data_IF_284612944337
#
_entry.id   IF_284612944337
#
_cell.length_a   1.000
_cell.length_b   1.000
_cell.length_c   1.000
_cell.angle_alpha   90.00
_cell.angle_beta   90.00
_cell.angle_gamma   90.00
#
_symmetry.space_group_name_H-M   'P 1'
#
loop_
_entity.id
_entity.type
_entity.pdbx_description
1 polymer ?
#
# COMPACT_ATOMS: atom_id res chain seq x y z
N UNK A 1 -20.50 -3.52 -4.44
CA UNK A 1 -19.09 -3.05 -4.77
C UNK A 1 -17.77 -3.60 -4.57
N UNK A 2 -18.15 -3.80 -3.21
CA UNK A 2 -16.72 -4.99 -2.52
C UNK A 2 -16.53 -6.65 -3.96
N UNK A 3 -17.61 -6.74 -4.14
CA UNK A 3 -17.35 -8.28 -5.39
C UNK A 3 -16.58 -7.81 -6.02
N UNK A 4 -17.17 -6.65 -6.79
CA UNK A 4 -16.30 -6.33 -7.77
C UNK A 4 -14.69 -5.92 -7.89
N UNK A 5 -14.79 -5.22 -6.80
CA UNK A 5 -12.64 -5.04 -6.63
C UNK A 5 -11.82 -5.86 -6.29
N UNK A 6 -12.61 -7.03 -5.61
CA UNK A 6 -12.06 -8.21 -5.17
C UNK A 6 -11.66 -8.77 -6.55
N UNK A 7 -12.54 -9.15 -7.69
CA UNK A 7 -12.49 -9.83 -8.50
C UNK A 7 -11.40 -8.70 -9.95
N UNK A 8 -11.43 -7.28 -9.28
CA UNK A 8 -9.89 -6.41 -9.85
C UNK A 8 -8.92 -7.15 -9.30
N UNK A 9 -8.75 -7.21 -8.05
CA UNK A 9 -7.34 -7.22 -7.05
C UNK A 9 -7.72 -9.24 -7.56
N UNK A 10 -8.06 -10.08 -7.66
CA UNK A 10 -7.63 -11.42 -7.84
C UNK A 10 -7.55 -11.47 -9.60
N UNK A 11 -7.92 -10.50 -10.47
CA UNK A 11 -7.32 -10.56 -11.67
C UNK A 11 -5.87 -10.44 -11.89
N UNK A 12 -5.19 -9.04 -11.32
CA UNK A 12 -3.96 -8.29 -11.18
C UNK A 12 -3.33 -9.24 -10.57
N UNK A 13 -3.58 -9.97 -9.46
CA UNK A 13 -3.08 -10.97 -8.39
C UNK A 13 -2.49 -12.26 -9.12
N UNK A 14 -3.25 -13.30 -10.06
CA UNK A 14 -3.38 -14.06 -11.05
C UNK A 14 -2.51 -13.43 -12.12
N UNK A 15 -2.05 -12.42 -12.29
CA UNK A 15 -0.98 -12.64 -13.72
C UNK A 15 0.05 -12.05 -12.90
N UNK A 16 0.57 -11.84 -11.69
CA UNK A 16 1.85 -11.50 -11.30
C UNK A 16 2.92 -12.99 -11.56
N UNK A 17 3.84 -12.54 -12.33
CA UNK A 17 4.80 -13.66 -12.19
C UNK A 17 5.63 -13.69 -10.94
N UNK A 18 6.57 -14.84 -10.95
CA UNK A 18 7.57 -15.01 -9.58
C UNK A 18 8.28 -14.22 -9.87
N UNK A 19 8.92 -13.09 -8.87
CA UNK A 19 10.70 -12.10 -8.95
C UNK A 19 11.12 -12.57 -7.73
N UNK A 20 12.20 -12.60 -8.22
CA UNK A 20 13.57 -12.26 -6.96
C UNK A 20 13.97 -11.16 -7.34
N UNK A 21 14.22 -10.22 -5.40
CA UNK A 21 14.65 -9.08 -5.29
C UNK A 21 16.03 -9.52 -4.80
N UNK A 22 16.73 -8.63 -5.49
CA UNK A 22 18.32 -8.60 -5.08
C UNK A 22 18.86 -7.43 -4.36
N UNK A 23 19.54 -7.44 -3.25
CA UNK A 23 20.45 -5.73 -3.08
C UNK A 23 21.45 -6.30 -2.54
N UNK A 24 21.67 -4.54 -2.66
CA UNK A 24 23.46 -4.91 -2.21
C UNK A 24 23.48 -4.74 -0.84
N UNK A 25 24.60 -5.27 0.07
CA UNK A 25 24.43 -5.25 1.38
C UNK A 25 25.22 -3.83 1.57
N UNK A 26 25.24 -2.79 2.81
CA UNK A 26 25.55 -1.37 2.81
C UNK A 26 26.59 -1.84 3.17
N UNK A 27 27.73 -2.28 3.03
CA UNK A 27 29.24 -2.68 3.47
C UNK A 27 29.47 -2.10 1.95
N UNK A 28 29.17 -3.18 1.43
CA UNK A 28 29.38 -3.38 -0.47
C UNK A 28 29.03 -2.02 -1.09
N UNK A 29 28.08 -1.65 -0.64
CA UNK A 29 27.42 -0.67 -1.39
C UNK A 29 28.34 0.48 -1.02
N UNK A 30 28.68 0.94 0.45
CA UNK A 30 30.03 2.01 1.21
C UNK A 30 31.12 1.84 0.04
N UNK A 31 31.74 0.47 -0.10
CA UNK A 31 33.11 0.23 -0.77
C UNK A 31 32.88 0.90 -2.13
N UNK A 32 31.73 0.36 -3.16
CA UNK A 32 31.69 1.18 -4.54
C UNK A 32 31.68 2.49 -4.29
N UNK A 33 31.13 3.34 -3.23
CA UNK A 33 30.26 4.67 -3.61
C UNK A 33 31.81 5.37 -3.37
N UNK A 34 32.51 4.85 -2.07
CA UNK A 34 33.77 5.24 -1.53
C UNK A 34 35.03 5.75 -2.08
N UNK A 35 35.11 4.02 -3.12
CA UNK A 35 35.96 3.99 -4.69
C UNK A 35 36.02 4.93 -5.40
N UNK A 36 34.41 4.80 -5.78
CA UNK A 36 33.97 5.91 -7.05
C UNK A 36 34.28 7.37 -6.47
N UNK A 37 33.82 7.74 -5.76
CA UNK A 37 34.04 9.10 -4.90
C UNK A 37 35.57 9.52 -4.81
N UNK A 38 36.45 9.00 -4.59
CA UNK A 38 37.63 9.00 -4.45
C UNK A 38 38.44 8.99 -6.32
N UNK A 39 38.10 8.00 -6.76
CA UNK A 39 38.17 8.46 -8.42
C UNK A 39 37.73 9.11 -9.40
N UNK A 40 36.68 9.80 -8.70
CA UNK A 40 35.74 10.41 -9.74
C UNK A 40 34.52 9.83 -10.59
N UNK A 41 34.50 8.91 -10.59
CA UNK A 41 33.20 8.00 -10.90
C UNK A 41 32.48 7.52 -10.15
N UNK A 42 31.26 8.20 -9.82
CA UNK A 42 30.15 7.48 -9.36
C UNK A 42 28.87 6.82 -9.53
N UNK A 43 29.03 6.66 -11.08
CA UNK A 43 28.19 6.30 -11.80
C UNK A 43 27.81 4.48 -11.45
N UNK A 44 28.79 4.11 -11.22
CA UNK A 44 28.38 2.18 -10.74
C UNK A 44 27.56 2.81 -9.31
N UNK A 45 27.90 3.67 -8.22
CA UNK A 45 27.07 3.68 -6.90
C UNK A 45 25.77 4.17 -7.36
N UNK A 46 25.53 5.38 -8.23
CA UNK A 46 23.74 6.04 -8.40
C UNK A 46 23.31 4.66 -9.27
N UNK A 47 24.03 3.81 -10.18
CA UNK A 47 22.90 2.72 -11.12
C UNK A 47 22.87 1.67 -9.90
N UNK A 48 23.48 1.83 -8.75
CA UNK A 48 22.98 0.31 -7.85
C UNK A 48 21.88 0.99 -6.88
N UNK A 49 22.07 2.03 -6.29
CA UNK A 49 21.06 3.00 -5.50
C UNK A 49 19.78 3.14 -6.61
N UNK A 50 19.68 3.68 -7.40
CA UNK A 50 18.68 3.66 -8.42
C UNK A 50 17.46 2.48 -8.67
N UNK A 51 18.36 1.40 -9.03
CA UNK A 51 17.96 0.65 -9.25
C UNK A 51 17.37 -0.45 -7.92
N UNK A 52 17.66 -0.12 -7.11
CA UNK A 52 17.35 -0.70 -5.63
C UNK A 52 16.46 -0.17 -5.56
N UNK A 53 16.29 1.35 -5.29
CA UNK A 53 14.86 1.81 -5.27
C UNK A 53 14.04 1.20 -5.62
N UNK A 54 14.10 1.13 -7.21
CA UNK A 54 12.92 1.07 -8.05
C UNK A 54 12.69 -0.78 -8.24
N UNK A 55 13.30 -1.23 -7.61
CA UNK A 55 13.19 -2.94 -6.61
C UNK A 55 12.16 -2.80 -6.08
N UNK A 56 12.68 -1.85 -4.85
CA UNK A 56 12.01 -1.56 -3.33
C UNK A 56 10.35 -1.34 -3.85
N UNK A 57 10.82 -0.62 -4.93
CA UNK A 57 9.10 0.29 -4.99
C UNK A 57 8.19 -0.76 -5.51
N UNK A 58 8.61 -1.89 -6.77
CA UNK A 58 8.11 -2.70 -6.82
C UNK A 58 7.86 -4.02 -6.77
N UNK A 59 8.88 -4.33 -5.26
CA UNK A 59 8.24 -4.89 -4.53
C UNK A 59 6.86 -4.72 -3.79
N UNK A 60 6.95 -3.39 -3.14
CA UNK A 60 5.98 -3.10 -1.79
C UNK A 60 4.68 -2.85 -3.01
N UNK A 61 4.85 -2.06 -4.00
CA UNK A 61 3.47 -2.14 -4.86
C UNK A 61 2.79 -4.02 -4.84
N UNK A 62 3.84 -4.67 -5.51
CA UNK A 62 3.04 -6.14 -5.63
C UNK A 62 2.68 -7.09 -4.43
N UNK A 63 3.63 -6.66 -3.67
CA UNK A 63 3.10 -7.09 -2.44
C UNK A 63 2.24 -6.80 -1.65
N UNK A 64 1.64 -5.20 -1.58
CA UNK A 64 0.87 -4.90 -1.37
C UNK A 64 -0.97 -5.29 -2.15
N UNK A 65 -0.57 -5.53 -3.32
CA UNK A 65 -1.82 -5.96 -4.19
C UNK A 65 -2.10 -7.30 -3.31
N UNK A 66 -1.06 -8.65 -3.69
CA UNK A 66 -1.19 -9.73 -2.80
C UNK A 66 -1.99 -9.54 -0.98
N UNK A 67 -1.51 -8.57 -0.73
CA UNK A 67 -1.55 -8.72 0.77
C UNK A 67 -3.37 -8.36 1.10
N UNK A 68 -3.30 -7.03 0.41
CA UNK A 68 -4.89 -7.07 -0.16
C UNK A 68 -6.06 -7.93 -0.35
N UNK A 69 -5.63 -8.16 -1.94
CA UNK A 69 -6.56 -9.52 -2.26
C UNK A 69 -6.58 -11.16 -1.36
N UNK A 70 -5.44 -11.01 -0.78
CA UNK A 70 -6.04 -11.81 0.85
C UNK A 70 -6.93 -11.47 1.70
N UNK A 71 -6.93 -10.05 2.41
CA UNK A 71 -7.87 -9.75 3.25
C UNK A 71 -9.36 -9.52 2.43
N UNK A 72 -9.21 -9.27 1.20
CA UNK A 72 -10.52 -9.26 0.16
C UNK A 72 -11.19 -10.47 0.24
N UNK A 73 -10.78 -11.74 0.16
CA UNK A 73 -10.98 -13.00 0.32
C UNK A 73 -11.63 -13.40 1.57
N UNK A 74 -10.79 -12.91 2.40
CA UNK A 74 -11.54 -13.28 3.57
C UNK A 74 -12.84 -12.51 4.06
N UNK A 75 -12.56 -10.72 3.64
CA UNK A 75 -13.77 -10.24 3.42
C UNK A 75 -15.00 -10.65 3.03
N UNK A 76 -15.01 -11.49 1.62
CA UNK A 76 -15.85 -12.18 0.94
C UNK A 76 -16.32 -13.38 1.33
N UNK A 77 -15.91 -13.74 2.18
CA UNK A 77 -15.87 -14.84 2.50
C UNK A 77 -16.98 -15.78 3.98
N UNK A 78 -16.35 -13.72 4.57
CA UNK A 78 -17.16 -13.64 6.01
C UNK A 78 -18.46 -13.19 5.25
N UNK A 79 -18.97 -12.60 4.55
CA UNK A 79 -20.51 -11.99 3.64
C UNK A 79 -20.70 -13.11 3.56
N UNK A 80 -19.77 -13.95 2.86
CA UNK A 80 -21.28 -15.50 1.94
C UNK A 80 -21.44 -16.70 3.05
N UNK A 81 -20.54 -16.32 4.02
CA UNK A 81 -20.95 -17.46 4.92
C UNK A 81 -21.36 -16.67 6.33
N UNK A 82 -22.22 -15.73 6.17
CA UNK A 82 -22.59 -15.14 7.28
C UNK A 82 -21.82 -14.96 8.59
N UNK A 83 -20.86 -14.85 8.48
CA UNK A 83 -19.46 -14.68 10.24
C UNK A 83 -18.97 -13.64 10.14
N UNK A 84 -19.85 -12.14 10.97
CA UNK A 84 -19.27 -11.31 11.55
C UNK A 84 -17.98 -10.94 11.78
N UNK A 85 -17.79 -12.03 12.67
CA UNK A 85 -15.98 -12.12 13.07
C UNK A 85 -14.89 -12.17 11.68
N UNK A 86 -15.27 -12.86 10.72
CA UNK A 86 -14.27 -13.39 9.67
C UNK A 86 -14.45 -11.92 8.88
N UNK A 87 -15.62 -11.63 8.75
CA UNK A 87 -15.78 -10.78 7.78
C UNK A 87 -14.79 -9.04 8.36
N UNK A 88 -15.56 -8.87 10.09
CA UNK A 88 -14.81 -7.69 10.63
C UNK A 88 -13.10 -7.57 10.88
N UNK A 89 -12.96 -9.22 11.13
CA UNK A 89 -11.07 -9.15 11.02
C UNK A 89 -10.64 -8.95 9.94
N UNK A 90 -11.22 -9.49 8.93
CA UNK A 90 -10.73 -9.15 7.60
C UNK A 90 -11.02 -7.92 7.01
N UNK A 91 -12.04 -7.14 6.91
CA UNK A 91 -12.07 -5.85 6.86
C UNK A 91 -11.65 -4.81 7.24
N UNK A 92 -10.89 -4.78 8.53
CA UNK A 92 -10.01 -4.44 9.79
C UNK A 92 -8.58 -4.83 8.94
N UNK A 93 -8.44 -5.79 8.48
CA UNK A 93 -6.70 -6.38 8.03
C UNK A 93 -6.25 -5.73 6.80
N UNK A 94 -8.10 -5.73 5.70
CA UNK A 94 -7.55 -4.95 4.56
C UNK A 94 -7.49 -3.39 4.74
N UNK A 95 -7.82 -2.61 5.85
CA UNK A 95 -7.98 -1.21 6.05
C UNK A 95 -6.56 -1.16 6.45
N UNK A 96 -6.23 -1.96 7.36
CA UNK A 96 -5.02 -1.48 8.38
C UNK A 96 -3.59 -1.70 7.28
N UNK A 97 -3.68 -2.31 6.19
CA UNK A 97 -2.83 -2.91 5.04
C UNK A 97 -2.61 -1.89 4.05
N UNK A 98 -3.37 -1.36 3.77
CA UNK A 98 -3.90 -0.29 2.30
C UNK A 98 -3.44 1.01 3.51
N UNK A 99 -4.08 1.19 4.28
CA UNK A 99 -3.22 2.46 5.50
C UNK A 99 -1.70 2.21 5.18
N UNK A 100 -0.88 1.67 5.62
CA UNK A 100 0.52 1.36 6.22
C UNK A 100 0.82 1.26 4.19
N UNK A 101 1.05 0.46 3.56
CA UNK A 101 0.96 0.65 1.61
C UNK A 101 0.62 1.77 1.39
N UNK A 102 -0.23 2.49 1.75
CA UNK A 102 -0.59 4.03 0.90
C UNK A 102 0.50 4.74 1.90
N UNK A 103 0.79 5.07 2.79
CA UNK A 103 2.18 5.78 3.49
C UNK A 103 3.06 5.62 2.84
N UNK A 104 3.44 4.13 2.84
CA UNK A 104 5.04 4.17 1.68
C UNK A 104 5.06 4.56 0.21
N UNK A 105 3.84 4.23 -0.77
CA UNK A 105 3.91 4.44 -2.00
C UNK A 105 3.19 5.97 -2.21
N UNK A 106 2.73 6.26 -1.42
CA UNK A 106 1.45 7.65 -1.86
C UNK A 106 2.31 8.89 -2.69
N UNK A 107 3.74 9.14 -2.14
CA UNK A 107 4.69 10.04 -2.46
C UNK A 107 5.42 9.57 -3.85
N UNK A 108 5.52 8.04 -4.08
CA UNK A 108 6.42 7.50 -5.11
C UNK A 108 6.41 8.19 -6.37
N UNK A 109 4.64 7.79 -7.05
CA UNK A 109 4.61 8.36 -8.74
C UNK A 109 5.25 10.04 -8.80
N UNK A 110 4.90 10.99 -7.83
CA UNK A 110 4.97 12.04 -7.97
C UNK A 110 6.57 12.09 -8.04
N UNK A 111 7.15 12.03 -7.00
CA UNK A 111 8.69 11.74 -7.04
C UNK A 111 9.48 11.09 -7.88
N UNK A 112 8.91 9.95 -8.41
CA UNK A 112 9.95 9.52 -9.37
C UNK A 112 9.40 10.07 -10.75
N UNK A 113 8.51 10.44 -11.28
CA UNK A 113 7.74 11.61 -12.14
C UNK A 113 8.58 12.75 -12.39
N UNK A 114 9.40 13.53 -11.33
CA UNK A 114 9.63 14.89 -11.29
C UNK A 114 11.53 14.24 -11.66
N UNK A 115 12.06 12.77 -11.51
CA UNK A 115 13.43 12.90 -11.08
C UNK A 115 13.46 11.98 -12.45
N UNK A 116 12.48 11.80 -13.73
CA UNK A 116 12.76 10.96 -14.30
C UNK A 116 13.75 10.45 -14.97
N UNK A 117 14.43 11.40 -15.98
CA UNK A 117 15.24 11.64 -17.02
C UNK A 117 16.62 11.54 -16.12
N UNK A 118 16.84 12.13 -14.87
CA UNK A 118 18.21 11.28 -14.07
C UNK A 118 18.29 10.36 -13.43
N UNK A 119 17.18 9.63 -13.12
CA UNK A 119 16.79 8.51 -12.62
C UNK A 119 17.23 7.45 -13.92
N UNK A 120 16.82 7.20 -15.40
CA UNK A 120 17.52 6.72 -16.21
C UNK A 120 18.79 7.26 -16.37
N UNK A 121 19.11 7.51 -16.81
CA UNK A 121 20.25 8.47 -16.44
C UNK A 121 21.87 7.19 -15.75
N UNK A 122 20.94 7.55 -14.20
CA UNK A 122 21.35 6.66 -13.36
C UNK A 122 21.55 4.97 -13.95
N UNK A 123 20.41 4.94 -14.00
CA UNK A 123 20.05 3.40 -14.22
C UNK A 123 21.05 2.75 -15.01
N UNK A 124 21.10 3.67 -16.41
CA UNK A 124 22.32 3.04 -17.38
C UNK A 124 23.45 3.61 -16.77
N UNK A 125 24.13 4.04 -15.72
CA UNK A 125 25.40 4.40 -15.61
C UNK A 125 26.17 5.05 -16.24
N UNK A 126 24.75 6.48 -16.84
CA UNK A 126 25.53 7.68 -17.41
C UNK A 126 25.58 8.70 -16.45
N UNK A 127 24.63 8.73 -15.40
CA UNK A 127 24.78 9.79 -14.41
C UNK A 127 26.29 10.20 -12.96
N UNK A 128 27.07 10.55 -13.69
CA UNK A 128 28.29 11.03 -13.03
C UNK A 128 28.02 11.97 -11.52
N UNK A 129 26.54 12.03 -11.57
CA UNK A 129 26.33 13.13 -10.14
C UNK A 129 25.95 12.19 -8.86
N UNK A 130 26.07 12.69 -7.88
CA UNK A 130 25.13 11.57 -6.73
C UNK A 130 24.03 12.69 -6.16
N UNK A 131 22.85 12.03 -6.17
CA UNK A 131 21.65 12.69 -6.04
C UNK A 131 20.85 11.23 -5.33
N UNK A 132 19.87 11.60 -3.94
CA UNK A 132 19.07 10.47 -3.65
C UNK A 132 18.06 10.83 -3.09
N UNK A 133 16.91 10.07 -2.88
CA UNK A 133 15.56 10.56 -1.92
C UNK A 133 15.39 9.60 -1.02
N UNK A 134 16.09 10.45 -0.13
CA UNK A 134 16.06 9.72 1.85
C UNK A 134 14.46 9.47 1.91
N UNK A 135 13.38 10.33 1.58
CA UNK A 135 12.34 10.20 1.67
C UNK A 135 11.28 8.73 1.56
N UNK A 136 11.70 8.54 -0.31
CA UNK A 136 11.58 7.49 -0.46
C UNK A 136 12.02 6.19 0.05
N UNK A 137 13.39 6.63 0.15
CA UNK A 137 14.11 5.28 0.68
C UNK A 137 13.89 4.69 2.13
N UNK A 138 13.34 6.17 2.75
CA UNK A 138 12.86 5.51 4.09
C UNK A 138 11.90 5.02 4.59
N UNK A 139 11.05 5.18 3.55
CA UNK A 139 9.30 4.88 3.24
C UNK A 139 9.33 3.35 2.59
N UNK A 140 10.17 3.08 1.47
CA UNK A 140 10.25 2.08 1.38
C UNK A 140 11.12 0.89 2.23
N UNK A 141 12.09 1.35 2.88
CA UNK A 141 13.15 0.06 3.98
C UNK A 141 12.07 -0.15 4.84
N UNK A 142 11.12 1.10 5.03
CA UNK A 142 10.19 0.82 6.51
C UNK A 142 9.07 0.42 6.20
N UNK A 143 8.49 0.28 5.06
CA UNK A 143 7.81 -1.20 4.39
C UNK A 143 8.10 -2.23 4.28
N UNK A 144 9.20 -3.07 3.96
CA UNK A 144 9.67 -3.98 4.39
C UNK A 144 10.36 -4.87 5.47
N UNK A 145 10.92 -3.87 6.33
CA UNK A 145 11.70 -3.93 7.68
C UNK A 145 11.08 -3.84 8.81
N UNK A 146 10.05 -2.83 9.08
CA UNK A 146 9.71 -1.81 9.85
C UNK A 146 9.23 -3.61 10.89
N UNK A 147 9.64 -3.43 12.27
CA UNK A 147 8.81 -3.96 12.98
C UNK A 147 8.37 -3.61 14.12
N UNK A 148 7.89 -4.21 15.25
CA UNK A 148 7.46 -3.51 16.44
C UNK A 148 8.42 -3.33 17.02
N UNK A 149 8.96 -1.74 17.33
CA UNK A 149 9.96 -1.66 18.10
C UNK A 149 9.74 -1.76 19.76
N UNK A 150 11.26 -1.37 19.70
CA UNK A 150 11.82 -1.70 21.73
C UNK A 150 12.30 -0.49 21.56
N UNK A 151 11.36 0.66 22.50
CA UNK A 151 11.69 1.73 23.13
C UNK A 151 12.96 2.03 23.30
N UNK A 152 13.83 2.33 22.47
CA UNK A 152 15.36 3.04 22.94
C UNK A 152 16.50 2.06 22.55
N UNK A 153 16.27 1.21 21.79
CA UNK A 153 17.03 0.13 20.91
C UNK A 153 17.07 0.00 19.99
N UNK A 154 16.05 0.44 19.07
CA UNK A 154 15.32 0.54 17.58
C UNK A 154 15.93 1.53 16.45
N UNK A 155 16.44 2.00 15.88
CA UNK A 155 16.30 3.08 15.00
C UNK A 155 14.84 4.02 14.39
N UNK A 156 14.69 5.09 14.85
CA UNK A 156 13.40 5.23 14.17
C UNK A 156 12.78 4.62 12.80
N UNK A 157 13.56 4.57 11.69
CA UNK A 157 12.88 4.39 10.61
C UNK A 157 12.74 3.18 10.39
N UNK A 158 12.97 2.00 11.11
CA UNK A 158 12.84 0.31 12.02
C UNK A 158 11.45 0.10 12.76
N UNK A 159 11.07 1.09 13.43
CA UNK A 159 10.16 1.30 13.97
C UNK A 159 8.85 1.25 13.51
N UNK A 160 7.78 0.66 13.35
CA UNK A 160 6.50 0.13 13.01
C UNK A 160 5.69 1.76 13.22
N UNK A 161 4.79 2.62 12.31
CA UNK A 161 3.82 3.24 12.67
C UNK A 161 2.98 2.57 13.36
N UNK A 162 2.13 3.35 14.36
CA UNK A 162 0.74 2.48 14.85
C UNK A 162 -0.12 2.88 13.84
N UNK A 163 -1.22 1.44 14.04
CA UNK A 163 -2.44 1.96 13.06
C UNK A 163 -3.00 3.03 13.17
N UNK A 164 -3.19 3.91 14.15
CA UNK A 164 -4.15 4.79 14.16
C UNK A 164 -3.33 5.96 13.21
N UNK A 165 -1.59 6.31 13.27
CA UNK A 165 -0.69 7.20 12.90
C UNK A 165 -1.02 6.90 11.42
N UNK A 166 -0.96 5.24 10.68
CA UNK A 166 -1.38 4.92 9.57
C UNK A 166 -2.80 5.51 8.91
N UNK A 167 -3.90 5.15 9.13
CA UNK A 167 -5.24 5.67 8.86
C UNK A 167 -5.33 7.42 9.38
N UNK A 168 -5.07 7.73 9.78
CA UNK A 168 -4.84 9.37 9.86
C UNK A 168 -4.06 9.80 8.74
N UNK A 169 -3.03 9.30 8.34
CA UNK A 169 -2.49 9.21 6.89
C UNK A 169 -3.35 9.00 5.54
N UNK A 170 -4.02 7.77 6.00
CA UNK A 170 -4.50 7.77 5.08
C UNK A 170 -6.06 8.14 4.79
N UNK A 171 -6.61 9.04 5.86
CA UNK A 171 -7.89 9.85 6.01
C UNK A 171 -7.94 11.51 5.95
N UNK A 172 -6.73 11.64 4.76
CA UNK A 172 -6.51 13.06 4.65
C UNK A 172 -7.75 14.00 4.15
N UNK A 173 -8.62 13.31 3.61
CA UNK A 173 -10.35 13.81 3.47
C UNK A 173 -11.09 14.22 4.71
N UNK A 174 -10.68 13.36 6.01
CA UNK A 174 -11.64 12.76 6.54
C UNK A 174 -12.92 12.74 6.71
N UNK A 175 -12.87 11.49 5.75
CA UNK A 175 -14.13 10.85 5.38
C UNK A 175 -14.84 10.03 6.38
N UNK A 176 -14.33 9.78 7.36
CA UNK A 176 -14.19 8.69 8.54
C UNK A 176 -13.81 7.38 8.70
N UNK A 177 -12.66 6.98 8.39
CA UNK A 177 -12.17 5.75 8.39
C UNK A 177 -11.85 5.00 9.50
N UNK A 178 -11.66 6.17 10.56
CA UNK A 178 -10.79 5.80 12.14
C UNK A 178 -12.32 5.60 12.50
N UNK A 179 -13.63 6.08 12.03
CA UNK A 179 -14.79 5.70 12.60
C UNK A 179 -15.19 4.08 12.19
N UNK A 180 -15.54 3.44 11.45
CA UNK A 180 -15.02 2.32 10.40
C UNK A 180 -14.36 1.50 10.67
N UNK A 181 -12.85 1.93 11.21
CA UNK A 181 -11.76 1.36 11.99
C UNK A 181 -12.40 0.92 13.33
N UNK A 182 -12.93 2.00 13.85
CA UNK A 182 -13.53 2.05 15.58
C UNK A 182 -14.60 0.92 15.72
N UNK A 183 -15.69 0.41 14.77
CA UNK A 183 -16.98 0.06 14.75
C UNK A 183 -15.72 -1.84 14.68
N UNK A 184 -15.53 -1.85 13.53
CA UNK A 184 -14.85 -3.33 13.55
C UNK A 184 -13.65 -3.67 14.67
N UNK A 185 -13.16 -2.84 15.01
CA UNK A 185 -11.83 -2.78 16.39
C UNK A 185 -13.28 -3.36 17.69
N UNK A 186 -14.15 -2.85 17.53
CA UNK A 186 -15.19 -3.25 18.93
C UNK A 186 -15.52 -4.95 18.89
N UNK A 187 -16.13 -4.81 17.01
CA UNK A 187 -16.97 -6.76 16.89
C UNK A 187 -15.38 -7.87 17.53
N UNK A 188 -13.96 -7.16 16.90
CA UNK A 188 -12.71 -8.02 16.77
C UNK A 188 -11.94 -7.95 18.02
N UNK A 189 -12.09 -7.52 19.20
CA UNK A 189 -11.68 -7.23 20.36
C UNK A 189 -12.56 -7.73 21.18
N UNK A 190 -12.12 -8.35 22.59
CA UNK A 190 -13.07 -8.90 23.91
C UNK A 190 -13.40 -7.52 24.27
N UNK A 191 -14.82 -7.22 23.64
CA UNK A 191 -15.75 -6.18 24.26
C UNK A 191 -17.54 -6.62 24.32
N UNK A 192 -18.37 -5.72 24.93
CA UNK A 192 -19.57 -6.38 25.36
C UNK A 192 -20.39 -6.69 23.97
N UNK A 193 -19.70 -5.85 22.60
CA UNK A 193 -19.96 -5.94 21.08
C UNK A 193 -19.89 -7.30 20.31
N UNK A 194 -18.83 -7.82 20.69
CA UNK A 194 -17.68 -8.82 20.05
C UNK A 194 -19.04 -10.07 20.88
N UNK A 195 -19.34 -9.95 22.29
CA UNK A 195 -20.56 -10.48 22.62
C UNK A 195 -22.06 -10.30 22.25
N UNK A 196 -22.05 -9.48 21.87
CA UNK A 196 -23.67 -8.84 21.83
C UNK A 196 -23.98 -9.73 20.09
N UNK A 197 -23.22 -9.80 19.05
CA UNK A 197 -23.47 -11.01 18.40
C UNK A 197 -24.10 -12.47 18.27
N UNK A 198 -23.59 -13.08 20.06
CA UNK A 198 -24.27 -14.00 19.98
C UNK A 198 -25.19 -14.06 21.01
N UNK A 199 -25.44 -12.77 21.11
CA UNK A 199 -26.56 -12.78 22.48
C UNK A 199 -27.87 -11.41 22.20
N UNK A 200 -28.74 -11.80 22.58
CA UNK A 200 -29.82 -10.65 22.75
C UNK A 200 -30.33 -10.53 24.01
N UNK A 201 -30.35 -9.40 24.35
CA UNK A 201 -30.37 -8.51 25.90
C UNK A 201 -32.27 -8.61 26.26
N UNK A 202 -33.25 -9.14 27.00
CA UNK A 202 -34.52 -9.64 27.44
C UNK A 202 -34.60 -9.26 29.08
N UNK A 203 -35.43 -8.01 29.09
CA UNK A 203 -35.55 -7.07 30.27
C UNK A 203 -37.15 -7.90 30.37
N UNK A 204 -37.19 -9.23 31.20
CA UNK A 204 -38.48 -9.10 31.66
C UNK A 204 -38.99 -8.79 33.01
N UNK A 205 -39.61 -7.70 33.27
CA UNK A 205 -39.75 -7.00 34.74
C UNK A 205 -38.33 -6.55 35.12
N UNK A 206 -38.15 -6.16 36.89
CA UNK A 206 -36.83 -5.93 37.32
C UNK A 206 -35.54 -6.80 36.88
N UNK A 207 -35.50 -7.78 36.44
CA UNK A 207 -34.74 -8.98 35.96
C UNK A 207 -33.80 -8.96 34.25
N UNK A 208 -32.72 -8.81 34.16
CA UNK A 208 -32.11 -8.44 33.41
C UNK A 208 -31.63 -10.26 32.97
N UNK A 209 -32.15 -10.55 31.74
CA UNK A 209 -31.99 -12.07 30.98
C UNK A 209 -31.24 -11.86 29.38
N UNK A 210 -30.14 -12.99 29.22
CA UNK A 210 -29.67 -12.97 27.85
C UNK A 210 -29.99 -14.33 27.04
N UNK A 211 -30.56 -13.94 25.82
CA UNK A 211 -30.73 -15.19 25.28
C UNK A 211 -29.51 -15.22 24.31
N UNK A 212 -28.98 -16.86 24.45
CA UNK A 212 -28.05 -17.12 23.17
C UNK A 212 -28.67 -16.99 21.89
N UNK A 213 -28.45 -16.27 20.80
CA UNK A 213 -29.10 -15.93 19.97
C UNK A 213 -28.33 -16.67 18.61
N UNK A 214 -28.30 -17.54 18.03
CA UNK A 214 -27.35 -18.68 17.10
C UNK A 214 -27.06 -16.93 16.04
N UNK A 215 -25.75 -17.42 14.98
CA UNK A 215 -25.63 -16.12 14.54
C UNK A 215 -26.08 -15.54 13.48
N UNK A 216 -27.67 -15.78 13.45
CA UNK A 216 -28.33 -15.42 12.68
C UNK A 216 -28.40 -13.57 12.33
N UNK A 217 -27.93 -13.30 13.14
CA UNK A 217 -28.01 -11.62 13.20
C UNK A 217 -26.91 -11.44 12.77
N UNK A 218 -25.92 -11.83 12.61
CA UNK A 218 -24.73 -11.95 11.70
C UNK A 218 -24.79 -11.33 10.39
N UNK A 219 -25.66 -11.61 9.31
CA UNK A 219 -25.92 -11.22 7.75
C UNK A 219 -26.40 -9.34 8.46
N UNK A 220 -27.05 -9.32 9.14
CA UNK A 220 -27.76 -8.06 9.02
C UNK A 220 -27.14 -7.15 9.63
N UNK A 221 -26.11 -7.19 10.89
CA UNK A 221 -24.99 -6.56 11.18
C UNK A 221 -23.93 -6.22 10.00
N UNK A 222 -23.45 -7.13 9.32
CA UNK A 222 -22.83 -7.17 7.75
C UNK A 222 -23.41 -5.91 7.05
N UNK A 223 -24.49 -6.43 7.04
CA UNK A 223 -25.63 -5.26 5.51
C UNK A 223 -25.26 -4.05 6.52
N UNK A 224 -25.88 -3.60 7.78
CA UNK A 224 -25.68 -2.39 8.52
C UNK A 224 -24.32 -2.23 8.34
N UNK A 225 -23.29 -2.52 8.54
CA UNK A 225 -21.66 -2.13 8.51
C UNK A 225 -21.38 -1.54 6.92
N UNK A 226 -21.96 -2.65 5.84
CA UNK A 226 -21.67 -2.23 4.51
C UNK A 226 -22.54 -1.00 4.25
N UNK A 227 -23.67 -0.65 4.69
CA UNK A 227 -24.43 0.07 4.49
C UNK A 227 -24.43 1.36 5.00
N UNK A 228 -23.95 1.59 6.14
CA UNK A 228 -23.82 3.15 7.23
C UNK A 228 -21.97 3.14 6.41
N UNK A 229 -20.88 2.48 6.34
CA UNK A 229 -19.70 2.85 6.07
C UNK A 229 -19.46 2.70 4.09
N UNK A 230 -20.64 2.93 3.57
CA UNK A 230 -20.16 2.61 2.45
C UNK A 230 -19.35 3.53 1.59
N UNK A 231 -19.29 4.35 1.53
CA UNK A 231 -18.31 5.52 1.37
C UNK A 231 -16.63 5.07 1.53
N UNK A 232 -16.61 4.72 3.14
CA UNK A 232 -15.62 4.69 3.55
C UNK A 232 -14.99 3.24 2.88
N UNK A 233 -15.62 2.22 2.59
CA UNK A 233 -15.11 0.93 2.05
C UNK A 233 -14.82 1.21 0.66
N UNK A 234 -15.75 1.99 -0.24
CA UNK A 234 -15.20 2.30 -1.69
C UNK A 234 -14.03 3.45 -1.75
N UNK A 235 -13.78 4.13 -0.66
CA UNK A 235 -12.28 4.83 -0.75
C UNK A 235 -11.48 3.73 -0.19
N UNK A 236 -11.34 3.20 0.76
CA UNK A 236 -10.73 2.27 0.54
C UNK A 236 -10.09 0.95 -0.24
N UNK A 237 -11.46 0.56 -0.98
CA UNK A 237 -11.00 -0.27 -2.38
C UNK A 237 -10.57 0.57 -3.31
N UNK A 238 -11.00 1.85 -3.73
CA UNK A 238 -10.33 2.49 -4.84
C UNK A 238 -8.97 2.66 -4.29
N UNK A 239 -8.73 3.89 -3.04
CA UNK A 239 -7.68 4.07 -2.71
C UNK A 239 -6.43 3.19 -2.90
N UNK A 240 -6.56 2.12 -2.38
CA UNK A 240 -5.10 1.23 -2.36
C UNK A 240 -4.99 0.76 -4.15
N UNK A 241 -5.95 0.23 -4.59
CA UNK A 241 -5.80 -0.06 -5.76
C UNK A 241 -5.04 0.93 -6.84
N UNK A 242 -6.17 1.83 -6.99
CA UNK A 242 -5.77 2.96 -7.55
C UNK A 242 -4.42 3.42 -7.88
N UNK A 243 -3.58 3.40 -6.44
CA UNK A 243 -2.47 4.15 -5.88
C UNK A 243 -1.05 2.65 -6.65
N UNK A 244 -1.22 1.54 -6.37
CA UNK A 244 -0.90 0.65 -7.02
C UNK A 244 -0.30 0.21 -8.48
N UNK A 245 -1.61 0.63 -8.64
CA UNK A 245 -1.47 0.97 -10.37
C UNK A 245 -0.43 1.87 -11.22
N UNK A 246 -0.82 2.95 -10.32
CA UNK A 246 -0.04 4.12 -10.80
C UNK A 246 1.80 4.29 -10.39
N UNK A 247 2.24 3.56 -9.27
CA UNK A 247 3.24 2.86 -9.09
C UNK A 247 3.87 2.04 -9.92
N UNK A 248 3.13 0.98 -10.19
CA UNK A 248 3.50 -0.42 -11.34
C UNK A 248 3.96 0.51 -12.86
N UNK A 249 2.35 1.29 -13.14
CA UNK A 249 2.72 1.72 -14.75
C UNK A 249 3.78 2.62 -14.55
N UNK A 250 4.12 3.51 -13.95
CA UNK A 250 5.11 4.38 -13.69
C UNK A 250 6.11 3.47 -13.91
N UNK A 251 6.74 2.26 -12.89
CA UNK A 251 7.99 1.69 -12.60
C UNK A 251 8.18 0.74 -14.39
N UNK A 252 7.07 0.67 -14.92
CA UNK A 252 7.40 0.55 -16.59
C UNK A 252 8.05 1.19 -17.49
N UNK A 253 7.95 2.28 -17.26
CA UNK A 253 7.93 3.34 -18.09
C UNK A 253 9.88 3.35 -17.88
N UNK A 254 10.72 2.90 -17.08
CA UNK A 254 11.95 3.12 -16.88
C UNK A 254 12.60 2.16 -17.90
N UNK A 255 14.03 2.36 -17.94
CA UNK A 255 14.95 1.46 -18.83
C UNK A 255 15.02 0.27 -17.67
N UNK A 256 14.57 -0.31 -17.24
CA UNK A 256 14.80 -0.98 -16.20
C UNK A 256 13.83 -2.53 -16.23
N UNK A 257 14.44 -4.01 -17.16
CA UNK A 257 13.04 -4.22 -17.27
C UNK A 257 12.72 -5.46 -16.02
N UNK A 258 13.71 -5.30 -14.98
CA UNK A 258 13.25 -6.36 -13.64
C UNK A 258 11.95 -5.61 -12.83
N UNK A 259 11.72 -4.55 -13.13
CA UNK A 259 10.26 -3.64 -12.76
C UNK A 259 9.40 -3.57 -13.49
N UNK A 260 9.35 -4.17 -14.44
CA UNK A 260 8.01 -3.90 -15.58
C UNK A 260 7.08 -5.23 -15.20
N UNK A 261 5.85 -4.29 -15.70
CA UNK A 261 4.66 -5.12 -14.75
C UNK A 261 3.66 -5.11 -16.35
N UNK A 262 3.87 -5.09 -17.34
CA UNK A 262 3.18 -5.31 -18.32
C UNK A 262 1.90 -5.52 -18.64
N UNK A 263 1.17 -6.81 -17.45
CA UNK A 263 0.27 -7.24 -17.12
C UNK A 263 -0.74 -6.09 -16.99
N UNK A 264 -0.49 -5.17 -16.01
CA UNK A 264 -0.73 -3.61 -15.83
C UNK A 264 -1.64 -3.09 -17.12
N UNK A 265 -1.18 -3.32 -18.02
CA UNK A 265 -1.69 -2.52 -19.18
C UNK A 265 -3.17 -3.55 -19.80
N UNK A 266 -2.95 -5.08 -19.65
CA UNK A 266 -4.04 -6.15 -20.33
C UNK A 266 -5.07 -6.67 -19.08
N UNK A 267 -5.20 -6.49 -17.72
CA UNK A 267 -5.81 -6.14 -16.55
C UNK A 267 -6.96 -5.52 -16.91
N UNK A 268 -8.00 -6.12 -16.28
CA UNK A 268 -9.43 -5.23 -16.16
C UNK A 268 -9.20 -4.17 -15.36
N UNK A 269 -7.92 -4.02 -14.34
CA UNK A 269 -7.15 -3.19 -13.57
C UNK A 269 -7.22 -1.53 -14.36
N UNK A 270 -6.69 -1.62 -15.50
CA UNK A 270 -7.10 0.08 -16.76
C UNK A 270 -8.53 0.54 -16.23
N UNK A 271 -9.13 -0.04 -16.33
CA UNK A 271 -10.49 0.26 -16.40
C UNK A 271 -11.04 0.91 -15.22
N UNK A 272 -10.50 1.03 -14.01
CA UNK A 272 -10.63 1.34 -12.62
C UNK A 272 -9.28 2.19 -12.41
N UNK A 273 -8.41 2.49 -13.41
CA UNK A 273 -7.22 3.54 -12.97
C UNK A 273 -8.11 4.79 -13.27
N UNK A 274 -7.50 6.09 -12.13
CA UNK A 274 -7.64 7.14 -12.20
C UNK A 274 -6.72 8.07 -13.14
N UNK A 275 -7.50 8.26 -14.68
CA UNK A 275 -7.04 8.98 -15.64
C UNK A 275 -6.16 9.89 -15.57
N UNK A 276 -6.95 11.01 -14.93
CA UNK A 276 -6.47 12.14 -14.49
C UNK A 276 -5.42 12.13 -13.50
N UNK A 277 -5.41 10.93 -12.40
CA UNK A 277 -4.08 11.03 -11.95
C UNK A 277 -2.69 10.60 -12.90
N UNK A 278 -3.06 9.37 -13.62
CA UNK A 278 -2.24 9.45 -14.46
C UNK A 278 -1.60 9.75 -15.69
N UNK A 279 -2.81 10.86 -15.79
CA UNK A 279 -2.27 12.43 -17.06
C UNK A 279 -1.26 13.08 -16.47
N UNK A 280 -1.10 13.43 -14.94
CA UNK A 280 -0.92 14.24 -13.77
C UNK A 280 0.66 14.05 -14.03
N UNK A 281 0.71 12.39 -13.87
CA UNK A 281 2.45 12.13 -13.49
C UNK A 281 2.55 11.80 -14.97
N UNK A 282 2.27 11.80 -16.05
CA UNK A 282 2.74 11.57 -17.41
C UNK A 282 3.39 13.15 -17.58
N UNK A 283 2.33 14.34 -17.06
CA UNK A 283 3.02 15.68 -17.24
C UNK A 283 3.75 16.18 -16.54
N UNK A 284 4.37 15.45 -15.07
CA UNK A 284 5.40 15.56 -14.54
C UNK A 284 6.47 15.39 -14.95
N UNK A 285 6.80 14.11 -16.00
CA UNK A 285 7.52 13.81 -16.37
C UNK A 285 8.32 14.67 -17.51
N UNK A 286 7.25 15.07 -18.81
CA UNK A 286 7.16 16.51 -19.15
C UNK A 286 7.77 17.15 -18.96
N UNK A 287 7.24 17.93 -18.12
CA UNK A 287 7.90 19.48 -17.27
C UNK A 287 9.28 19.16 -16.84
N UNK A 288 9.07 17.71 -15.94
CA UNK A 288 10.72 17.65 -15.34
C UNK A 288 11.77 17.30 -16.39
N UNK A 289 11.67 16.80 -17.66
CA UNK A 289 12.12 16.62 -18.64
C UNK A 289 12.91 18.35 -19.38
N UNK A 290 11.80 19.05 -19.87
CA UNK A 290 12.29 20.06 -19.97
C UNK A 290 13.03 21.59 -19.18
N UNK A 291 12.04 21.50 -18.19
CA UNK A 291 13.24 21.67 -17.32
C UNK A 291 14.69 21.71 -16.90
N UNK A 292 14.86 20.28 -16.77
CA UNK A 292 16.27 19.85 -17.21
C UNK A 292 17.09 20.19 -18.54
N UNK A 293 16.79 20.16 -19.63
CA UNK A 293 17.03 20.16 -20.84
C UNK A 293 17.41 21.88 -21.10
N UNK A 294 16.48 22.95 -20.25
CA UNK A 294 16.75 24.36 -20.36
C UNK A 294 18.32 24.90 -18.97
N UNK A 295 18.39 23.93 -18.64
CA UNK A 295 19.37 23.91 -16.68
C UNK A 295 20.20 23.18 -17.16
N UNK A 296 20.55 22.67 -18.07
CA UNK A 296 21.87 21.93 -18.67
C UNK A 296 22.24 22.33 -19.58
N UNK A 297 23.07 23.62 -18.89
CA UNK A 297 24.42 24.31 -20.26
C UNK A 297 25.80 24.24 -19.12
#
# INVERSE_FOLDING_TARGET
MIKKYYAVYSDAVGKIKHRKYEYTNIDGFMYIFTEGFFNGDIRKAQQIYWKEILLRAHFAAVTSLIRNEKWLTGVIMGISTRNLMVFSSSLRGFLESTADSFFSLESLPTSLALNFKNINLAIKGELNQFFVNDDIESRLIHYQFAKRGKKGVDEKSSIAHTNAEYINDFDINKIGIRDLYAELCEVTHPAANSVKCFTQEKIISERYSYLVTSTEADYDVISEIITEYSNQIEYLLKGGISLYCICLKILTLFDFEDIHSEYINESIFESILNKNAWNEVLEMIDKGQKYLDEHEC
#
